data_IF_108646663059
#
_entry.id   IF_108646663059
#
_cell.length_a   1.000
_cell.length_b   1.000
_cell.length_c   1.000
_cell.angle_alpha   90.00
_cell.angle_beta   90.00
_cell.angle_gamma   90.00
#
_symmetry.space_group_name_H-M   'P 1'
#
loop_
_entity.id
_entity.type
_entity.pdbx_description
1 polymer ?
#
# COMPACT_ATOMS: atom_id res chain seq x y z
N UNK A 1 3.78 -33.45 13.82
CA UNK A 1 3.88 -33.00 13.35
C UNK A 1 4.02 -32.12 12.42
N UNK A 2 3.86 -33.17 13.29
CA UNK A 2 3.80 -32.35 13.27
C UNK A 2 4.44 -31.72 12.97
N UNK A 3 3.64 -32.51 13.43
CA UNK A 3 4.03 -31.19 13.21
C UNK A 3 4.85 -31.84 13.61
N UNK A 4 3.78 -31.95 13.29
CA UNK A 4 4.43 -31.90 13.92
C UNK A 4 4.78 -32.22 13.80
N UNK A 5 4.69 -32.57 14.25
CA UNK A 5 4.77 -32.77 13.83
C UNK A 5 5.26 -31.86 14.72
N UNK A 6 4.52 -32.47 14.88
CA UNK A 6 5.02 -31.83 14.59
C UNK A 6 5.20 -31.23 14.72
N UNK A 7 4.92 -31.80 15.10
CA UNK A 7 4.93 -31.06 14.88
C UNK A 7 5.55 -30.41 14.77
N UNK A 8 5.80 -30.58 14.90
CA UNK A 8 5.47 -30.21 14.62
C UNK A 8 5.17 -29.61 14.44
N UNK A 9 5.42 -29.92 14.14
CA UNK A 9 5.15 -28.80 14.36
C UNK A 9 4.86 -28.18 14.17
N UNK A 10 4.20 -28.52 14.12
CA UNK A 10 4.04 -27.87 14.17
C UNK A 10 4.50 -26.47 14.31
N UNK A 11 4.12 -27.84 14.31
CA UNK A 11 4.19 -26.73 14.08
C UNK A 11 5.02 -25.96 13.71
N UNK A 12 4.56 -26.35 13.63
CA UNK A 12 4.37 -25.56 12.65
C UNK A 12 4.53 -25.44 12.45
N UNK A 13 4.22 -25.48 12.28
CA UNK A 13 3.15 -25.22 11.25
C UNK A 13 3.63 -24.25 11.76
N UNK A 14 3.13 -24.65 11.48
CA UNK A 14 2.94 -23.98 10.88
C UNK A 14 3.02 -23.63 10.58
N UNK A 15 3.20 -23.40 11.20
CA UNK A 15 3.15 -23.01 11.10
C UNK A 15 3.51 -22.56 10.17
N UNK A 16 3.21 -21.99 9.87
CA UNK A 16 2.94 -22.03 9.13
C UNK A 16 2.82 -21.14 8.99
N UNK A 17 2.95 -21.23 9.19
CA UNK A 17 2.55 -20.69 8.93
C UNK A 17 3.45 -19.65 9.33
N UNK A 18 3.46 -19.40 9.93
CA UNK A 18 3.93 -18.51 10.82
C UNK A 18 5.58 -18.72 10.38
N UNK A 19 5.62 -18.22 9.85
CA UNK A 19 7.13 -17.87 9.43
C UNK A 19 7.11 -16.98 9.61
N UNK A 20 9.34 -16.63 9.20
CA UNK A 20 9.44 -15.83 9.12
C UNK A 20 9.02 -15.03 7.55
N UNK A 21 8.79 -15.60 6.78
CA UNK A 21 8.34 -15.47 5.25
C UNK A 21 7.34 -14.46 5.68
N UNK A 22 6.54 -14.48 6.98
CA UNK A 22 5.24 -13.74 7.37
C UNK A 22 5.62 -12.69 7.92
N UNK A 23 7.12 -11.97 7.63
CA UNK A 23 7.59 -10.59 7.05
C UNK A 23 6.71 -9.67 6.78
N UNK A 24 6.40 -8.73 7.03
CA UNK A 24 5.67 -7.69 6.43
C UNK A 24 6.69 -6.81 6.20
N UNK A 25 6.16 -6.19 4.95
CA UNK A 25 6.97 -4.87 4.12
C UNK A 25 6.16 -3.95 3.84
N UNK A 26 6.00 -2.25 3.97
CA UNK A 26 5.56 -1.63 3.50
C UNK A 26 5.99 -0.41 2.39
N UNK A 27 4.99 0.29 1.81
CA UNK A 27 6.06 1.31 0.84
C UNK A 27 4.77 2.42 0.61
N UNK A 28 5.18 3.31 1.27
CA UNK A 28 4.26 4.57 0.63
C UNK A 28 4.97 5.60 -0.65
N UNK A 29 4.31 5.88 -1.25
CA UNK A 29 4.35 6.52 -2.32
C UNK A 29 3.52 7.50 -2.68
N UNK A 30 3.81 8.99 -3.21
CA UNK A 30 2.93 9.75 -4.04
C UNK A 30 3.38 9.92 -5.78
N UNK A 31 2.57 9.99 -6.49
CA UNK A 31 2.54 9.66 -7.67
C UNK A 31 1.66 11.16 -8.66
N UNK A 32 1.72 11.17 -9.64
CA UNK A 32 0.49 12.50 -10.07
C UNK A 32 -0.40 11.76 -11.36
N UNK A 33 -1.77 11.96 -11.19
CA UNK A 33 -2.18 11.57 -12.44
C UNK A 33 -1.89 11.99 -13.78
N UNK A 34 -2.32 10.94 -14.58
CA UNK A 34 -1.47 11.69 -15.90
C UNK A 34 -2.36 12.66 -16.64
N UNK A 35 -1.24 13.58 -17.11
CA UNK A 35 -2.44 15.29 -17.63
C UNK A 35 -3.31 14.90 -18.43
N UNK A 36 -3.68 13.92 -19.12
CA UNK A 36 -4.89 13.60 -20.09
C UNK A 36 -5.89 12.67 -19.59
N UNK A 37 -5.58 11.84 -18.27
CA UNK A 37 -6.60 10.90 -17.87
C UNK A 37 -7.52 11.45 -17.37
N UNK A 38 -8.73 11.48 -17.82
CA UNK A 38 -10.11 11.57 -16.88
C UNK A 38 -10.13 11.10 -15.48
N UNK A 39 -10.96 12.01 -14.58
CA UNK A 39 -11.02 11.75 -12.98
C UNK A 39 -11.84 10.40 -13.08
N UNK A 40 -12.17 9.98 -13.96
CA UNK A 40 -13.31 8.43 -13.90
C UNK A 40 -11.83 7.73 -13.79
N UNK A 41 -10.47 7.45 -14.09
CA UNK A 41 -10.01 6.83 -14.01
C UNK A 41 -9.66 6.44 -12.43
N UNK A 42 -9.67 7.16 -11.63
CA UNK A 42 -9.22 6.61 -10.25
C UNK A 42 -10.22 5.51 -9.85
N UNK A 43 -11.43 5.80 -10.23
CA UNK A 43 -12.14 4.83 -9.57
C UNK A 43 -11.91 3.00 -10.72
N UNK A 44 -11.24 3.53 -11.67
CA UNK A 44 -11.14 2.29 -12.11
C UNK A 44 -10.16 1.71 -11.94
N UNK A 45 -9.39 2.69 -11.20
CA UNK A 45 -7.93 2.00 -11.19
C UNK A 45 -8.67 0.99 -9.52
N UNK A 46 -9.02 1.91 -8.42
CA UNK A 46 -9.20 1.26 -6.92
C UNK A 46 -10.20 -0.19 -7.70
N UNK A 47 -11.14 0.12 -8.35
CA UNK A 47 -11.91 -1.28 -9.05
C UNK A 47 -10.88 -2.23 -9.34
N UNK A 48 -9.82 -2.00 -10.57
CA UNK A 48 -9.43 -3.11 -10.66
C UNK A 48 -8.17 -3.77 -10.13
N UNK A 49 -7.58 -2.70 -9.16
CA UNK A 49 -6.86 -3.18 -7.75
C UNK A 49 -6.72 -4.18 -6.95
N UNK A 50 -8.32 -4.06 -6.86
CA UNK A 50 -8.71 -4.70 -5.70
C UNK A 50 -8.29 -6.05 -5.63
N UNK A 51 -8.91 -6.92 -6.61
CA UNK A 51 -8.48 -8.41 -6.96
C UNK A 51 -7.05 -8.44 -7.16
N UNK A 52 -6.65 -7.95 -7.70
CA UNK A 52 -5.59 -8.27 -8.09
C UNK A 52 -4.90 -8.55 -6.14
N UNK A 53 -4.95 -7.20 -5.28
CA UNK A 53 -4.26 -7.12 -4.23
C UNK A 53 -4.42 -8.20 -3.22
N UNK A 54 -5.84 -8.39 -3.44
CA UNK A 54 -6.10 -9.78 -2.46
C UNK A 54 -5.56 -11.21 -2.71
N UNK A 55 -5.02 -11.24 -4.17
CA UNK A 55 -4.88 -12.21 -4.38
C UNK A 55 -3.21 -12.31 -4.04
N UNK A 56 -2.60 -11.55 -4.16
CA UNK A 56 -1.37 -10.74 -3.88
C UNK A 56 -1.16 -11.03 -2.16
N UNK A 57 -2.56 -11.43 -1.45
CA UNK A 57 -2.12 -10.90 -0.09
C UNK A 57 -1.63 -9.45 0.85
N UNK A 58 -2.12 -8.40 -0.68
CA UNK A 58 -1.99 -7.16 -0.35
C UNK A 58 -2.88 -6.17 0.26
N UNK A 59 -2.70 -5.03 1.42
CA UNK A 59 -3.58 -3.98 1.75
C UNK A 59 -3.01 -3.13 1.46
N UNK A 60 -4.10 -1.96 2.22
CA UNK A 60 -3.16 -0.63 1.60
C UNK A 60 -4.48 0.19 1.71
N UNK A 61 -3.90 1.69 1.73
CA UNK A 61 -4.87 2.58 1.32
C UNK A 61 -4.38 3.51 -0.09
N UNK A 62 -5.11 4.09 -0.72
CA UNK A 62 -5.03 5.12 -1.77
C UNK A 62 -5.46 6.74 -1.28
N UNK A 63 -5.21 7.61 -1.26
CA UNK A 63 -5.91 8.70 -1.12
C UNK A 63 -5.68 9.74 -2.45
N UNK A 64 -6.70 10.19 -2.58
CA UNK A 64 -6.34 11.13 -4.58
C UNK A 64 -6.70 12.45 -3.52
N UNK A 65 -6.37 13.55 -4.13
CA UNK A 65 -6.02 15.23 -3.82
C UNK A 65 -7.00 15.13 -5.21
N UNK A 66 -7.10 14.88 -6.12
CA UNK A 66 -7.84 15.37 -7.66
C UNK A 66 -6.49 15.66 -8.19
N UNK A 67 -5.38 15.71 -8.37
CA UNK A 67 -4.06 15.88 -8.97
C UNK A 67 -3.00 14.89 -8.56
N UNK A 68 -2.86 14.46 -7.37
CA UNK A 68 -1.96 13.21 -6.39
C UNK A 68 -2.75 12.17 -6.50
N UNK A 69 -1.96 10.90 -6.37
CA UNK A 69 -2.17 9.59 -5.48
C UNK A 69 -0.88 9.87 -4.30
N UNK A 70 -1.40 8.93 -3.25
CA UNK A 70 -0.77 8.85 -2.05
C UNK A 70 -1.23 7.57 -1.68
N UNK A 71 -0.37 6.38 -1.89
CA UNK A 71 -0.86 4.97 -1.62
C UNK A 71 -0.12 4.15 -0.91
N UNK A 72 -0.50 3.52 0.62
CA UNK A 72 0.31 2.71 1.09
C UNK A 72 0.20 1.42 1.14
N UNK A 73 1.17 0.71 0.26
CA UNK A 73 0.81 -0.89 0.43
C UNK A 73 1.93 -1.63 1.41
N UNK A 74 1.15 -2.72 1.58
CA UNK A 74 1.79 -3.78 2.89
C UNK A 74 1.45 -5.17 2.40
N UNK A 75 2.13 -6.42 2.62
CA UNK A 75 2.17 -7.16 2.23
C UNK A 75 3.91 -7.63 2.11
N UNK A 76 3.67 -9.16 2.10
CA UNK A 76 5.11 -9.41 1.48
C UNK A 76 5.59 -8.75 0.81
N UNK A 77 7.27 -8.58 0.86
CA UNK A 77 8.17 -7.49 0.42
C UNK A 77 8.25 -7.59 -1.33
N UNK A 78 8.25 -9.06 -1.43
CA UNK A 78 8.61 -9.65 -3.05
C UNK A 78 6.92 -8.51 -3.94
N UNK A 79 5.59 -9.24 -3.03
CA UNK A 79 4.69 -9.02 -3.53
C UNK A 79 4.31 -7.16 -3.60
N UNK A 80 4.76 -6.52 -2.92
CA UNK A 80 4.57 -5.20 -2.69
C UNK A 80 5.38 -4.72 -3.60
N UNK A 81 7.10 -4.96 -3.87
CA UNK A 81 7.95 -4.25 -4.86
C UNK A 81 7.53 -4.54 -6.47
N UNK A 82 6.98 -5.75 -6.53
CA UNK A 82 6.47 -6.10 -7.68
C UNK A 82 5.25 -5.51 -8.00
N UNK A 83 4.48 -5.29 -7.03
CA UNK A 83 3.34 -4.17 -7.67
C UNK A 83 4.29 -2.55 -7.72
N UNK A 84 4.36 -2.45 -6.96
CA UNK A 84 5.09 -0.80 -7.07
C UNK A 84 5.87 -0.77 -8.61
N UNK A 85 6.51 -1.64 -9.33
CA UNK A 85 7.14 -1.59 -10.78
C UNK A 85 6.17 -2.02 -11.32
N UNK A 86 5.09 -2.41 -11.41
CA UNK A 86 3.98 -2.41 -12.49
C UNK A 86 3.41 -1.04 -12.10
N UNK A 87 2.79 -0.19 -10.97
CA UNK A 87 2.61 0.87 -10.81
C UNK A 87 3.09 1.65 -11.48
N UNK A 88 4.79 1.90 -11.76
CA UNK A 88 5.40 2.95 -12.23
C UNK A 88 5.51 2.33 -13.77
N UNK A 89 4.80 1.44 -14.43
CA UNK A 89 4.73 1.49 -15.83
C UNK A 89 3.16 1.53 -16.16
N UNK A 90 2.39 1.84 -15.15
CA UNK A 90 1.34 2.39 -15.88
C UNK A 90 1.49 3.72 -15.99
N UNK A 91 1.14 3.93 -17.51
CA UNK A 91 0.72 5.17 -18.10
C UNK A 91 -0.42 6.43 -17.39
N UNK A 92 -1.19 5.65 -16.48
CA UNK A 92 -2.44 6.39 -15.87
C UNK A 92 -1.87 7.42 -14.63
N UNK A 93 -0.41 6.55 -14.36
CA UNK A 93 0.76 7.94 -12.89
C UNK A 93 1.56 8.24 -13.84
N UNK A 94 1.89 9.22 -12.99
CA UNK A 94 3.28 9.53 -13.43
C UNK A 94 4.10 10.34 -12.33
N UNK A 95 5.60 10.35 -12.41
CA UNK A 95 6.25 10.54 -11.47
C UNK A 95 6.12 10.03 -9.49
N UNK A 96 6.10 8.37 -10.27
CA UNK A 96 6.01 7.64 -9.24
C UNK A 96 7.39 7.81 -8.41
N UNK A 97 7.21 7.99 -6.79
CA UNK A 97 8.15 9.06 -5.87
C UNK A 97 7.93 8.09 -4.70
N UNK A 98 8.53 6.77 -4.34
CA UNK A 98 8.35 6.26 -2.71
C UNK A 98 9.19 7.25 -1.66
N UNK A 99 8.43 7.36 -0.80
CA UNK A 99 8.71 8.43 0.21
C UNK A 99 9.35 7.35 1.09
N UNK A 100 8.66 6.47 1.45
CA UNK A 100 8.83 5.73 2.74
C UNK A 100 8.76 4.14 2.33
N UNK A 101 10.11 3.07 2.83
CA UNK A 101 9.35 1.98 2.38
C UNK A 101 10.24 1.24 3.65
N UNK A 102 9.81 0.14 4.31
CA UNK A 102 10.68 -0.88 5.63
C UNK A 102 9.47 -1.59 5.91
N UNK A 103 10.64 -2.35 6.64
CA UNK A 103 9.35 -3.76 7.58
C UNK A 103 8.50 -2.92 8.08
N UNK A 104 7.44 -3.69 8.32
CA UNK A 104 6.45 -3.67 9.40
C UNK A 104 5.91 -4.84 10.34
N UNK A 105 5.68 -4.62 11.73
CA UNK A 105 5.35 -5.56 12.36
C UNK A 105 4.31 -5.99 12.09
N UNK A 106 2.73 -5.18 12.18
CA UNK A 106 1.45 -5.64 11.91
C UNK A 106 0.78 -4.45 10.48
N UNK A 107 0.27 -5.35 9.82
CA UNK A 107 -0.98 -4.47 9.01
C UNK A 107 -1.44 -3.39 9.41
N UNK A 108 -0.90 -2.35 8.65
CA UNK A 108 -2.34 -0.84 9.16
C UNK A 108 -3.50 -0.89 8.52
N UNK A 109 -3.87 -1.74 7.85
CA UNK A 109 -4.93 -1.33 6.54
C UNK A 109 -5.63 -3.14 6.62
N UNK A 110 -5.26 -4.15 7.64
CA UNK A 110 -5.26 -5.41 7.45
C UNK A 110 -7.00 -5.30 6.82
N UNK A 111 -8.01 -4.37 6.61
CA UNK A 111 -9.25 -4.65 6.30
C UNK A 111 -9.73 -4.60 5.07
N UNK A 112 -8.77 -3.80 4.18
CA UNK A 112 -8.77 -3.08 2.94
C UNK A 112 -8.06 -3.99 1.86
N UNK A 113 -8.48 -4.82 0.83
CA UNK A 113 -7.43 -5.13 0.13
C UNK A 113 -7.10 -4.35 -0.69
N UNK A 114 -7.79 -2.86 -0.50
CA UNK A 114 -7.62 -1.26 -1.20
C UNK A 114 -8.53 -0.52 -0.85
N UNK A 115 -8.50 0.41 0.43
CA UNK A 115 -8.98 1.25 1.08
C UNK A 115 -8.97 2.67 0.10
N UNK A 116 -9.81 3.14 -0.25
CA UNK A 116 -9.87 4.47 -0.82
C UNK A 116 -10.43 5.81 -0.32
N UNK A 117 -9.91 6.66 0.04
CA UNK A 117 -10.42 8.03 0.10
C UNK A 117 -9.50 9.75 -0.63
N UNK A 118 -10.51 10.42 -0.68
CA UNK A 118 -10.12 11.51 -1.42
C UNK A 118 -9.98 12.88 -0.42
N UNK A 119 -8.88 13.70 -0.39
CA UNK A 119 -9.32 15.35 0.01
C UNK A 119 -8.57 16.10 -0.72
N UNK A 120 -9.67 17.02 -0.39
CA UNK A 120 -10.02 18.48 -0.75
C UNK A 120 -8.94 19.44 -0.74
N UNK A 121 -7.95 18.79 0.15
CA UNK A 121 -6.81 19.68 0.43
C UNK A 121 -5.46 19.61 -0.45
N UNK A 122 -5.56 20.01 -1.25
CA UNK A 122 -4.58 20.51 -2.89
C UNK A 122 -3.43 19.93 -2.34
N UNK A 123 -3.09 20.28 -1.36
CA UNK A 123 -1.20 21.03 -0.66
C UNK A 123 -0.33 19.79 0.21
N UNK A 124 -1.90 19.37 1.18
CA UNK A 124 -1.38 18.06 1.68
C UNK A 124 -0.47 16.86 0.96
N UNK A 125 -1.13 16.47 0.07
CA UNK A 125 -0.02 15.50 -0.57
C UNK A 125 1.17 16.09 -1.44
N UNK A 126 1.15 17.34 -1.88
CA UNK A 126 2.15 17.99 -2.32
C UNK A 126 3.44 18.19 -1.28
N UNK A 127 2.90 18.50 0.27
CA UNK A 127 3.82 18.64 0.85
C UNK A 127 4.41 17.02 1.60
N UNK A 128 3.59 16.33 1.66
CA UNK A 128 4.20 14.70 1.73
C UNK A 128 4.87 14.79 1.00
N UNK A 129 4.86 14.59 -0.40
CA UNK A 129 6.16 14.37 -1.20
C UNK A 129 7.55 15.22 -0.98
N UNK A 130 7.16 15.86 0.10
CA UNK A 130 8.45 16.43 -0.26
C UNK A 130 9.24 15.61 1.30
N UNK A 131 8.63 14.81 1.99
CA UNK A 131 8.88 13.96 3.10
C UNK A 131 9.72 13.02 2.63
N UNK A 132 10.44 12.38 3.54
CA UNK A 132 11.12 10.86 3.18
C UNK A 132 11.02 10.32 4.65
N UNK A 133 10.96 8.46 4.58
CA UNK A 133 11.11 7.77 5.48
C UNK A 133 9.83 8.18 6.94
N UNK A 134 10.56 8.33 8.00
CA UNK A 134 9.32 8.23 8.83
C UNK A 134 8.81 9.62 9.05
N UNK A 135 9.19 10.68 8.75
CA UNK A 135 8.70 11.74 8.34
C UNK A 135 7.53 11.65 7.28
N UNK A 136 7.36 11.20 5.99
CA UNK A 136 6.60 10.69 5.62
C UNK A 136 5.29 10.10 5.93
N UNK A 137 5.71 9.17 6.94
CA UNK A 137 5.00 7.71 6.92
C UNK A 137 4.15 8.45 8.26
N UNK A 138 4.64 9.65 9.19
CA UNK A 138 4.20 10.20 9.94
C UNK A 138 3.09 11.49 9.41
N UNK A 139 3.24 11.58 8.80
CA UNK A 139 2.80 12.71 7.88
C UNK A 139 0.92 11.87 7.69
N UNK A 140 1.80 10.96 6.68
CA UNK A 140 0.35 9.94 5.93
C UNK A 140 -0.58 9.76 7.45
N UNK A 141 0.22 9.00 8.49
CA UNK A 141 -1.16 8.40 9.39
C UNK A 141 -1.28 9.93 10.34
N UNK A 142 -0.96 10.99 10.16
CA UNK A 142 -1.76 12.08 10.48
C UNK A 142 -2.83 12.49 10.40
N UNK A 143 -2.53 12.68 8.45
CA UNK A 143 -3.48 12.58 7.65
C UNK A 143 -4.68 11.65 7.41
N UNK A 144 -4.73 10.51 8.05
CA UNK A 144 -5.88 9.94 8.57
C UNK A 144 -6.71 10.02 9.34
N UNK A 145 -6.63 10.70 10.28
CA UNK A 145 -7.40 11.14 11.48
C UNK A 145 -8.47 12.61 10.73
N UNK A 146 -8.16 12.71 9.88
CA UNK A 146 -8.58 13.84 9.11
C UNK A 146 -10.08 13.06 8.10
N UNK A 147 -9.67 12.42 7.31
CA UNK A 147 -10.18 11.52 6.48
C UNK A 147 -11.30 10.42 7.33
N UNK A 148 -12.38 10.09 6.75
CA UNK A 148 -13.66 8.93 7.05
C UNK A 148 -13.35 7.59 6.14
N UNK A 149 -12.94 7.06 6.70
CA UNK A 149 -12.68 5.67 6.66
C UNK A 149 -13.85 4.51 6.10
#
# INVERSE_FOLDING_TARGET
MSFHTATSNRRLYIVRRMSPSSSLYEVLYVSTIAPEAPLSVVADIVRKARPGNQERDITGLLIFDGQRFCQQLEGSQKQVLSLVERIRADPRHTDVHVVHHGALATRRFRQFDLGYTSSDDGDLLARLAQLDGQAAMAAFTALLAHVDL
#
